data_IF_013449014169
#
_entry.id   IF_013449014169
#
_cell.length_a   1.000
_cell.length_b   1.000
_cell.length_c   1.000
_cell.angle_alpha   90.00
_cell.angle_beta   90.00
_cell.angle_gamma   90.00
#
_symmetry.space_group_name_H-M   'P 1'
#
loop_
_entity.id
_entity.type
_entity.pdbx_description
1 polymer ?
#
# COMPACT_ATOMS: atom_id res chain seq x y z
N UNK A 1 -26.97 -20.12 9.76
CA UNK A 1 -26.82 -18.49 11.03
C UNK A 1 -25.60 -18.30 10.73
N UNK A 2 -25.18 -17.09 10.35
CA UNK A 2 -23.40 -16.92 9.79
C UNK A 2 -23.41 -15.46 11.36
N UNK A 3 -22.89 -16.17 12.67
CA UNK A 3 -22.41 -14.93 14.05
C UNK A 3 -21.44 -13.66 13.43
N UNK A 4 -21.45 -12.44 12.84
CA UNK A 4 -20.38 -11.53 13.07
C UNK A 4 -20.20 -11.50 14.28
N UNK A 5 -19.03 -11.20 14.99
CA UNK A 5 -18.30 -10.64 16.27
C UNK A 5 -17.58 -9.48 15.66
N UNK A 6 -18.05 -8.24 16.09
CA UNK A 6 -17.79 -7.07 16.42
C UNK A 6 -16.46 -6.56 16.97
N UNK A 7 -14.77 -7.19 16.58
CA UNK A 7 -13.62 -7.03 17.08
C UNK A 7 -13.35 -5.23 17.71
N UNK A 8 -13.67 -5.39 18.85
CA UNK A 8 -12.85 -4.13 19.05
C UNK A 8 -11.16 -4.14 19.24
N UNK A 9 -10.60 -2.58 19.15
CA UNK A 9 -9.27 -2.69 19.18
C UNK A 9 -8.95 -3.04 20.55
N UNK A 10 -7.34 -3.43 20.17
CA UNK A 10 -6.83 -3.65 21.66
C UNK A 10 -5.30 -2.67 21.61
N UNK A 11 -4.62 -2.27 22.41
CA UNK A 11 -3.99 -1.46 23.04
C UNK A 11 -2.89 -2.59 23.01
N UNK A 12 -1.47 -1.81 22.92
CA UNK A 12 0.04 -2.54 22.61
C UNK A 12 0.39 -2.61 23.70
N UNK A 13 0.80 -3.92 24.15
CA UNK A 13 1.49 -4.12 25.18
C UNK A 13 2.91 -4.89 25.32
N UNK A 14 3.76 -3.71 26.02
CA UNK A 14 5.34 -4.00 25.64
C UNK A 14 6.32 -4.76 26.67
N UNK A 15 6.92 -5.67 26.64
CA UNK A 15 6.92 -6.92 27.76
C UNK A 15 7.91 -7.84 26.98
N UNK A 16 8.91 -8.24 27.03
CA UNK A 16 10.28 -9.67 27.33
C UNK A 16 10.62 -10.61 26.29
N UNK A 17 12.19 -10.60 27.08
CA UNK A 17 12.88 -11.03 26.16
C UNK A 17 13.39 -12.43 25.81
N UNK A 18 12.42 -13.57 25.45
CA UNK A 18 12.89 -15.06 25.42
C UNK A 18 13.06 -15.39 24.06
N UNK A 19 14.15 -16.21 23.37
CA UNK A 19 14.50 -16.82 22.08
C UNK A 19 12.90 -17.58 21.72
N UNK A 20 12.33 -16.99 20.86
CA UNK A 20 11.55 -18.09 20.31
C UNK A 20 11.47 -17.63 19.03
N UNK A 21 11.94 -18.17 17.86
CA UNK A 21 12.38 -17.89 16.56
C UNK A 21 10.44 -18.28 15.80
N UNK A 22 9.53 -17.51 16.18
CA UNK A 22 8.35 -16.94 15.48
C UNK A 22 9.01 -16.29 13.99
N UNK A 23 8.69 -17.06 13.18
CA UNK A 23 8.75 -16.52 11.42
C UNK A 23 6.83 -15.74 11.48
N UNK A 24 6.63 -14.23 12.07
CA UNK A 24 5.63 -13.62 12.10
C UNK A 24 5.49 -13.21 10.80
N UNK A 25 4.74 -14.01 10.14
CA UNK A 25 4.00 -13.09 8.59
C UNK A 25 3.00 -12.39 9.28
N UNK A 26 3.48 -10.91 9.14
CA UNK A 26 2.83 -9.47 9.69
C UNK A 26 1.70 -9.50 8.27
N UNK A 27 0.64 -9.98 8.21
CA UNK A 27 -0.53 -9.58 6.97
C UNK A 27 -1.30 -8.71 8.42
N UNK A 28 -1.63 -7.26 7.97
CA UNK A 28 -2.69 -6.82 8.99
C UNK A 28 -3.81 -7.21 9.44
N UNK A 29 -3.63 -7.33 10.49
CA UNK A 29 -5.11 -7.50 11.43
C UNK A 29 -5.57 -8.87 12.22
N UNK A 30 -4.65 -9.73 11.46
CA UNK A 30 -5.31 -11.38 11.87
C UNK A 30 -4.05 -12.15 12.39
N UNK A 31 -3.49 -11.93 13.53
CA UNK A 31 -2.92 -13.10 14.42
C UNK A 31 -2.93 -14.38 13.86
N UNK A 32 -2.05 -15.55 12.96
CA UNK A 32 -2.71 -16.57 12.86
C UNK A 32 -1.45 -17.31 13.32
N UNK A 33 -1.65 -17.73 14.80
CA UNK A 33 -1.03 -18.08 15.57
C UNK A 33 -1.26 -19.78 15.42
N UNK A 34 -0.16 -20.33 14.57
CA UNK A 34 -0.38 -21.97 13.99
C UNK A 34 0.53 -22.52 14.82
N UNK A 35 -0.14 -22.93 16.23
CA UNK A 35 0.60 -23.98 17.21
C UNK A 35 0.94 -25.28 15.95
N UNK A 36 2.43 -25.75 15.92
CA UNK A 36 2.39 -27.01 15.52
C UNK A 36 2.72 -27.97 16.57
N UNK A 37 1.72 -28.63 17.09
CA UNK A 37 1.75 -29.61 17.76
C UNK A 37 1.62 -30.96 17.19
N UNK A 38 2.92 -32.07 17.01
CA UNK A 38 2.72 -33.02 16.02
C UNK A 38 1.59 -33.89 16.54
N UNK A 39 0.29 -34.50 16.26
CA UNK A 39 -0.52 -35.22 16.63
C UNK A 39 -1.21 -35.64 15.44
N UNK A 40 -1.14 -36.41 14.59
CA UNK A 40 -1.88 -37.71 14.03
C UNK A 40 -3.20 -36.64 13.67
N UNK A 41 -3.25 -35.75 12.11
CA UNK A 41 -4.90 -34.95 11.89
C UNK A 41 -5.28 -36.15 10.59
N UNK A 42 -6.49 -36.28 9.91
CA UNK A 42 -7.25 -36.70 9.04
C UNK A 42 -6.82 -35.95 7.92
N UNK A 43 -6.40 -36.52 7.30
CA UNK A 43 -6.54 -36.47 6.01
C UNK A 43 -7.75 -34.89 5.05
N UNK A 44 -8.63 -34.80 5.59
CA UNK A 44 -9.39 -33.94 5.29
C UNK A 44 -9.00 -32.86 6.01
N UNK A 45 -8.40 -32.67 6.94
CA UNK A 45 -7.80 -31.25 7.23
C UNK A 45 -6.98 -30.35 6.59
N UNK A 46 -6.40 -31.24 6.10
CA UNK A 46 -5.26 -30.39 5.08
C UNK A 46 -5.91 -30.07 4.00
N UNK A 47 -6.85 -30.42 3.38
CA UNK A 47 -7.90 -29.49 2.48
C UNK A 47 -8.75 -28.63 2.65
N UNK A 48 -8.73 -27.91 3.61
CA UNK A 48 -9.06 -26.82 4.20
C UNK A 48 -8.27 -25.81 4.46
N UNK A 49 -6.94 -26.11 5.11
CA UNK A 49 -5.71 -25.73 5.20
C UNK A 49 -5.04 -24.67 3.47
N UNK A 50 -5.54 -25.37 3.24
CA UNK A 50 -4.94 -25.01 1.25
C UNK A 50 -6.02 -24.04 0.95
N UNK A 51 -7.23 -24.35 1.26
CA UNK A 51 -8.02 -23.01 0.39
C UNK A 51 -7.96 -21.93 1.11
N UNK A 52 -8.12 -22.22 1.98
CA UNK A 52 -8.24 -20.92 2.94
C UNK A 52 -6.31 -19.87 2.65
N UNK A 53 -5.51 -20.90 2.53
CA UNK A 53 -4.06 -20.08 2.08
C UNK A 53 -4.07 -19.19 0.55
N UNK A 54 -4.89 -20.20 -0.15
CA UNK A 54 -4.84 -19.37 -1.57
C UNK A 54 -5.82 -18.37 -1.60
N UNK A 55 -6.56 -17.95 -0.87
CA UNK A 55 -7.51 -16.90 -0.91
C UNK A 55 -6.83 -15.72 0.04
N UNK A 56 -5.61 -16.04 0.58
CA UNK A 56 -4.80 -14.69 1.11
C UNK A 56 -3.55 -13.97 -0.03
N UNK A 57 -3.78 -14.48 -1.05
CA UNK A 57 -2.55 -13.90 -1.84
C UNK A 57 -3.29 -12.52 -2.89
N UNK A 58 -4.76 -12.50 -2.59
CA UNK A 58 -5.21 -11.18 -3.98
C UNK A 58 -5.36 -10.15 -3.21
N UNK A 59 -4.96 -9.78 -2.46
CA UNK A 59 -4.62 -8.32 -2.00
C UNK A 59 -3.40 -7.76 -2.53
N UNK A 60 -3.15 -7.88 -3.80
CA UNK A 60 -2.10 -6.92 -4.09
C UNK A 60 -2.85 -5.21 -3.80
N UNK A 61 -1.81 -5.07 -3.27
CA UNK A 61 -2.07 -3.15 -2.91
C UNK A 61 -2.14 -2.85 -4.39
N UNK A 62 -3.25 -2.11 -5.13
CA UNK A 62 -3.64 -1.44 -5.97
C UNK A 62 -2.56 -0.53 -5.69
N UNK A 63 -1.11 0.18 -6.03
CA UNK A 63 -0.67 1.40 -5.81
C UNK A 63 -1.85 2.29 -6.94
N UNK A 64 -1.97 3.16 -6.07
CA UNK A 64 -2.20 4.58 -6.92
C UNK A 64 -1.64 5.01 -8.13
N UNK A 65 -1.80 5.03 -9.61
CA UNK A 65 -1.28 5.60 -10.52
C UNK A 65 -2.11 6.75 -10.79
N UNK A 66 -2.43 7.99 -10.08
CA UNK A 66 -2.47 9.15 -10.21
C UNK A 66 -1.42 10.00 -10.54
N UNK A 67 -2.04 11.18 -11.41
CA UNK A 67 -1.16 12.11 -11.63
C UNK A 67 -0.39 13.30 -10.63
N UNK A 68 0.62 14.30 -11.16
CA UNK A 68 0.38 15.32 -10.18
C UNK A 68 -1.00 16.69 -10.62
N UNK A 69 -1.62 17.07 -10.06
CA UNK A 69 -2.42 18.24 -9.97
C UNK A 69 -1.93 19.02 -9.44
N UNK A 70 -2.03 20.75 -10.51
CA UNK A 70 -1.61 21.93 -9.43
C UNK A 70 -2.67 22.09 -8.64
N UNK A 71 -3.54 21.84 -8.17
CA UNK A 71 -4.59 22.48 -7.21
C UNK A 71 -3.95 21.87 -6.34
N UNK A 72 -3.85 20.49 -6.24
CA UNK A 72 -3.14 20.13 -5.19
C UNK A 72 -1.90 19.79 -4.73
N UNK A 73 -1.14 19.95 -5.38
CA UNK A 73 0.35 20.38 -5.44
C UNK A 73 0.86 22.08 -4.82
N UNK A 74 -0.41 22.96 -5.65
CA UNK A 74 -0.07 24.32 -4.46
C UNK A 74 -0.40 24.41 -3.65
N UNK A 75 -1.11 23.64 -2.54
CA UNK A 75 -1.51 23.01 -1.32
C UNK A 75 -0.34 21.94 -0.47
N UNK A 76 1.01 21.75 -1.60
CA UNK A 76 1.90 20.85 -1.00
C UNK A 76 0.98 19.26 -0.90
N UNK A 77 0.62 19.23 -1.34
CA UNK A 77 -0.37 17.58 -1.04
C UNK A 77 0.05 16.82 -2.48
N UNK A 78 -0.71 15.61 -2.87
CA UNK A 78 -0.36 14.06 -3.83
C UNK A 78 -1.57 14.07 -3.97
N UNK A 79 -1.94 13.53 -5.35
CA UNK A 79 -2.89 12.89 -5.68
C UNK A 79 -3.09 11.34 -5.30
N UNK A 80 -4.05 11.12 -4.32
CA UNK A 80 -4.17 9.40 -3.76
C UNK A 80 -5.18 8.80 -3.26
N UNK A 81 -5.32 7.58 -3.60
CA UNK A 81 -6.27 7.28 -3.04
C UNK A 81 -6.54 7.19 -1.58
N UNK A 82 -8.07 7.33 -0.89
CA UNK A 82 -8.45 7.64 0.42
C UNK A 82 -7.74 7.21 1.78
N UNK A 83 -7.48 6.08 1.02
CA UNK A 83 -6.72 5.23 1.94
C UNK A 83 -5.53 5.04 2.22
N UNK A 84 -4.94 5.89 1.69
CA UNK A 84 -3.00 5.82 1.31
C UNK A 84 -2.71 6.79 2.35
N UNK A 85 -3.87 7.58 2.60
CA UNK A 85 -3.30 9.33 3.57
C UNK A 85 -2.93 8.95 4.60
N UNK A 86 -1.93 9.13 5.31
CA UNK A 86 -1.52 9.20 6.87
C UNK A 86 -2.45 9.83 7.63
N UNK A 87 -3.34 11.29 7.13
CA UNK A 87 -4.11 11.65 8.10
C UNK A 87 -5.55 11.72 7.15
N UNK A 88 -6.52 11.58 7.87
CA UNK A 88 -7.99 12.07 7.89
C UNK A 88 -7.82 13.71 6.96
N UNK A 89 -8.47 12.78 5.44
CA UNK A 89 -8.20 14.12 4.07
C UNK A 89 -9.85 14.80 4.97
N UNK A 90 -9.99 16.45 4.62
CA UNK A 90 -10.48 17.08 5.00
C UNK A 90 -11.76 17.04 3.69
N UNK A 91 -12.93 17.78 3.14
CA UNK A 91 -13.54 18.40 2.79
C UNK A 91 -12.73 18.99 1.82
N UNK A 92 -12.28 20.38 2.12
CA UNK A 92 -11.56 21.02 1.30
C UNK A 92 -10.47 20.15 -0.16
N UNK A 93 -9.50 19.24 0.99
CA UNK A 93 -9.07 18.55 -0.16
C UNK A 93 -9.36 17.22 -0.74
N UNK A 94 -10.55 16.96 -0.63
CA UNK A 94 -11.36 15.50 -1.40
C UNK A 94 -11.57 16.27 -3.19
N UNK A 95 -11.56 17.59 -3.28
CA UNK A 95 -12.08 18.39 -4.09
C UNK A 95 -11.07 19.04 -5.12
N UNK A 96 -9.39 18.91 -4.42
CA UNK A 96 -8.35 19.64 -5.02
C UNK A 96 -7.24 18.32 -5.87
N UNK A 97 -7.59 17.30 -6.58
CA UNK A 97 -8.04 16.37 -7.63
C UNK A 97 -8.41 16.57 -8.61
N UNK A 98 -9.47 17.30 -9.32
CA UNK A 98 -10.88 17.26 -9.79
C UNK A 98 -10.69 16.17 -11.22
N UNK A 99 -9.50 16.33 -11.54
CA UNK A 99 -9.32 15.28 -13.36
C UNK A 99 -9.56 13.85 -12.97
N UNK A 100 -9.25 13.96 -11.55
CA UNK A 100 -9.08 12.34 -11.58
C UNK A 100 -9.77 12.02 -9.87
N UNK A 101 -10.90 12.63 -10.06
CA UNK A 101 -12.12 12.90 -8.96
C UNK A 101 -12.77 11.12 -8.96
N UNK A 102 -13.13 11.35 -10.85
CA UNK A 102 -13.95 10.05 -10.92
C UNK A 102 -13.00 8.80 -10.75
N UNK A 103 -11.78 8.73 -10.72
CA UNK A 103 -10.83 7.35 -10.01
C UNK A 103 -11.47 7.31 -9.05
N UNK A 104 -11.55 7.73 -7.93
CA UNK A 104 -11.32 8.17 -6.47
C UNK A 104 -10.10 8.80 -6.02
N UNK A 105 -9.68 9.41 -6.75
CA UNK A 105 -8.75 10.62 -6.55
C UNK A 105 -8.67 11.47 -4.80
N UNK A 106 -7.73 11.77 -4.19
CA UNK A 106 -7.96 12.83 -2.97
C UNK A 106 -6.95 13.73 -3.08
N UNK A 107 -6.77 14.88 -2.43
CA UNK A 107 -5.75 15.21 -2.30
C UNK A 107 -5.08 14.91 -0.92
N UNK A 108 -3.86 14.84 -0.79
CA UNK A 108 -3.33 14.38 0.32
C UNK A 108 -2.12 14.94 0.61
N UNK A 109 -1.67 15.35 2.36
CA UNK A 109 -0.42 16.00 2.30
C UNK A 109 0.14 15.08 3.52
N UNK A 110 1.53 15.08 3.15
CA UNK A 110 2.30 14.99 4.86
C UNK A 110 2.51 13.50 4.15
N UNK A 111 2.28 13.06 2.84
CA UNK A 111 3.29 12.34 1.62
C UNK A 111 4.41 12.00 1.30
N UNK A 112 5.41 11.48 1.37
CA UNK A 112 6.75 11.07 1.60
C UNK A 112 7.14 11.65 -0.21
N UNK A 113 7.98 12.04 -0.42
CA UNK A 113 8.22 11.73 -1.79
C UNK A 113 8.26 10.87 -2.11
N UNK A 114 9.54 9.88 -1.42
CA UNK A 114 9.65 8.69 -1.55
C UNK A 114 8.81 7.53 -1.79
N UNK A 115 7.39 8.10 -1.13
CA UNK A 115 6.33 7.31 -1.18
C UNK A 115 5.16 7.58 -2.32
N UNK A 116 5.86 8.12 -3.12
CA UNK A 116 5.04 8.75 -4.26
C UNK A 116 5.37 8.41 -5.84
N UNK A 117 4.47 7.80 -6.38
CA UNK A 117 5.11 7.41 -7.77
C UNK A 117 5.46 8.70 -8.46
N UNK A 118 6.04 8.38 -9.82
CA UNK A 118 7.31 9.22 -10.71
C UNK A 118 6.04 10.39 -11.08
N UNK A 119 4.54 10.15 -11.74
CA UNK A 119 4.09 11.21 -12.36
C UNK A 119 3.70 12.38 -10.98
N UNK A 120 3.04 11.51 -10.04
CA UNK A 120 2.84 12.47 -8.49
C UNK A 120 3.82 13.20 -8.54
N UNK A 121 5.19 12.81 -8.58
CA UNK A 121 6.21 13.91 -7.77
C UNK A 121 6.25 14.96 -9.52
N UNK A 122 5.76 15.19 -10.10
CA UNK A 122 5.56 15.74 -11.64
C UNK A 122 6.83 15.54 -12.56
N UNK A 123 6.97 14.35 -12.30
CA UNK A 123 8.00 13.88 -13.20
C UNK A 123 7.67 13.12 -13.84
N UNK A 124 8.19 12.24 -15.07
CA UNK A 124 7.97 11.57 -16.39
C UNK A 124 8.69 10.42 -16.70
N UNK A 125 8.12 9.36 -17.38
CA UNK A 125 8.55 8.33 -17.76
C UNK A 125 9.62 8.22 -18.73
N UNK A 126 10.66 7.86 -19.05
CA UNK A 126 11.55 7.95 -20.14
C UNK A 126 12.25 6.57 -20.18
N UNK A 127 11.98 6.57 -21.82
CA UNK A 127 13.10 5.18 -22.25
C UNK A 127 14.76 5.13 -21.12
N UNK A 128 15.56 4.61 -20.57
CA UNK A 128 16.70 4.76 -19.60
C UNK A 128 17.63 5.67 -20.30
N UNK A 129 17.82 5.11 -21.84
CA UNK A 129 18.83 6.04 -23.01
C UNK A 129 18.99 7.14 -22.92
N UNK A 130 17.49 7.95 -22.73
CA UNK A 130 16.83 9.26 -22.86
C UNK A 130 16.45 10.13 -21.59
N UNK A 131 16.95 9.20 -20.44
CA UNK A 131 17.45 10.01 -19.16
C UNK A 131 18.51 10.02 -19.02
N UNK A 132 19.39 11.80 -18.65
CA UNK A 132 20.10 11.80 -17.95
C UNK A 132 20.58 11.00 -16.36
N UNK A 133 21.68 10.64 -16.57
CA UNK A 133 22.10 9.58 -15.32
C UNK A 133 21.82 10.51 -13.67
N UNK A 134 22.10 11.84 -14.02
CA UNK A 134 22.08 12.94 -12.98
C UNK A 134 20.40 13.23 -12.50
N UNK A 135 19.41 12.58 -13.45
CA UNK A 135 18.17 13.52 -13.41
C UNK A 135 17.10 11.94 -13.20
N UNK A 136 17.84 10.52 -13.27
CA UNK A 136 17.23 9.44 -12.64
C UNK A 136 16.98 9.36 -12.10
N UNK A 137 15.58 8.90 -11.26
CA UNK A 137 14.95 8.46 -10.43
C UNK A 137 14.64 7.16 -10.12
N UNK A 138 14.77 6.19 -10.98
CA UNK A 138 14.52 4.09 -10.65
C UNK A 138 13.35 4.15 -11.40
N UNK A 139 12.86 3.12 -11.16
CA UNK A 139 11.48 2.40 -12.20
C UNK A 139 10.26 2.75 -11.32
N UNK A 140 10.18 3.48 -9.85
CA UNK A 140 8.84 3.56 -9.35
C UNK A 140 7.58 4.29 -10.18
N UNK A 141 6.54 3.51 -10.72
CA UNK A 141 5.78 4.68 -11.05
C UNK A 141 5.72 4.47 -12.52
N UNK A 142 6.32 3.78 -13.11
CA UNK A 142 6.50 3.56 -14.52
C UNK A 142 6.45 2.51 -15.46
N UNK A 143 5.95 2.07 -16.61
CA UNK A 143 5.69 1.22 -17.31
C UNK A 143 6.89 0.28 -17.45
N UNK A 144 6.92 -0.37 -17.58
CA UNK A 144 7.77 -2.09 -17.77
C UNK A 144 8.94 -1.02 -18.80
N UNK A 145 10.05 -1.17 -18.18
CA UNK A 145 11.28 -0.57 -19.15
C UNK A 145 11.68 0.81 -19.50
N UNK A 146 10.60 1.84 -18.88
CA UNK A 146 11.14 3.02 -18.27
C UNK A 146 11.41 3.50 -17.57
N UNK A 147 12.29 4.49 -16.96
CA UNK A 147 12.53 4.76 -15.52
C UNK A 147 11.93 6.51 -15.57
N UNK A 148 11.83 6.56 -14.41
CA UNK A 148 11.46 7.75 -13.96
C UNK A 148 12.71 9.05 -14.08
N UNK A 149 12.11 10.23 -14.82
CA UNK A 149 13.52 11.24 -14.86
C UNK A 149 12.08 12.25 -14.74
N UNK A 150 13.24 13.28 -13.72
CA UNK A 150 13.31 14.10 -13.46
C UNK A 150 12.85 15.71 -14.69
N UNK A 151 11.90 16.41 -14.68
CA UNK A 151 11.92 17.31 -15.57
C UNK A 151 12.24 18.28 -15.39
N UNK A 152 13.10 18.69 -15.76
CA UNK A 152 13.65 20.34 -15.88
C UNK A 152 13.67 21.71 -16.49
#
# INVERSE_FOLDING_TARGET
>A
MLYFYHLKSYKYLKGDNRLLQNKFAKCDGLLLVVSQKTANMNMNCFIVITVALIWCQAARSIESNFYYEECCGKKGGACVLKNECPQPVSEEFESLCPLQKSLGAVCCKGIKSEDLNCYQQHNACFDPKKCPNNLNLGKKGCPEKQICCVLV
#
